data_IF_117958161350
#
_entry.id   IF_117958161350
#
_cell.length_a   1.000
_cell.length_b   1.000
_cell.length_c   1.000
_cell.angle_alpha   90.00
_cell.angle_beta   90.00
_cell.angle_gamma   90.00
#
_symmetry.space_group_name_H-M   'P 1'
#
loop_
_entity.id
_entity.type
_entity.pdbx_description
1 polymer ?
#
# COMPACT_ATOMS: atom_id res chain seq x y z
N UNK A 1 -46.89 33.94 7.15
CA UNK A 1 -46.12 33.72 8.13
C UNK A 1 -46.36 32.17 8.13
N UNK A 2 -45.02 31.74 9.06
CA UNK A 2 -45.08 30.31 9.11
C UNK A 2 -44.46 29.17 7.71
N UNK A 3 -43.22 28.77 7.71
CA UNK A 3 -43.00 28.23 6.57
C UNK A 3 -41.38 28.05 6.90
N UNK A 4 -40.81 29.45 7.07
CA UNK A 4 -38.81 29.22 7.39
C UNK A 4 -38.12 28.69 7.85
N UNK A 5 -38.92 28.01 9.29
CA UNK A 5 -37.96 27.19 10.08
C UNK A 5 -38.12 25.58 10.13
N UNK A 6 -38.49 24.87 9.01
CA UNK A 6 -38.83 23.15 8.61
C UNK A 6 -37.00 23.26 8.52
N UNK A 7 -36.85 23.60 7.23
CA UNK A 7 -35.49 23.37 6.14
C UNK A 7 -34.25 23.65 6.78
N UNK A 8 -34.25 24.56 7.55
CA UNK A 8 -32.98 24.82 8.34
C UNK A 8 -32.94 23.66 9.63
N UNK A 9 -33.87 23.01 10.47
CA UNK A 9 -33.67 22.01 11.15
C UNK A 9 -33.09 20.44 10.36
N UNK A 10 -33.36 20.14 9.33
CA UNK A 10 -33.19 19.01 7.85
C UNK A 10 -31.48 19.50 7.30
N UNK A 11 -31.68 20.55 7.07
CA UNK A 11 -30.18 21.42 6.67
C UNK A 11 -29.23 20.66 7.91
N UNK A 12 -29.10 21.31 9.09
CA UNK A 12 -28.64 21.26 10.30
C UNK A 12 -28.21 19.50 10.80
N UNK A 13 -29.33 18.69 10.63
CA UNK A 13 -29.19 17.19 10.54
C UNK A 13 -28.33 16.11 9.65
N UNK A 14 -28.04 16.86 8.65
CA UNK A 14 -27.33 16.50 7.00
C UNK A 14 -26.01 16.87 7.32
N UNK A 15 -25.56 18.53 8.45
CA UNK A 15 -24.53 18.90 8.46
C UNK A 15 -23.89 17.57 9.92
N UNK A 16 -24.83 17.76 10.26
CA UNK A 16 -24.07 16.89 11.74
C UNK A 16 -23.70 16.00 11.07
N UNK A 17 -24.20 14.71 10.30
CA UNK A 17 -24.19 13.71 10.28
C UNK A 17 -22.64 13.60 9.38
N UNK A 18 -22.45 14.70 8.26
CA UNK A 18 -21.36 15.11 7.84
C UNK A 18 -20.09 14.75 8.97
N UNK A 19 -20.65 15.80 10.10
CA UNK A 19 -19.48 16.40 10.78
C UNK A 19 -18.98 15.18 11.67
N UNK A 20 -19.76 13.98 11.69
CA UNK A 20 -19.74 12.69 12.39
C UNK A 20 -19.05 12.09 11.40
N UNK A 21 -19.25 11.83 10.15
CA UNK A 21 -18.42 10.88 9.12
C UNK A 21 -16.85 11.68 9.57
N UNK A 22 -17.29 13.10 9.15
CA UNK A 22 -15.32 13.67 9.13
C UNK A 22 -14.56 13.59 10.55
N UNK A 23 -15.37 13.12 11.49
CA UNK A 23 -14.90 12.61 12.73
C UNK A 23 -13.89 11.33 12.90
N UNK A 24 -14.60 10.34 11.90
CA UNK A 24 -14.25 8.92 11.73
C UNK A 24 -12.65 8.86 11.91
N UNK A 25 -12.55 9.44 11.24
CA UNK A 25 -10.55 9.09 11.09
C UNK A 25 -9.97 9.15 12.74
N UNK A 26 -10.06 10.86 12.81
CA UNK A 26 -9.59 10.60 14.12
C UNK A 26 -10.03 9.90 15.49
N UNK A 27 -11.44 9.53 15.73
CA UNK A 27 -11.66 8.28 16.37
C UNK A 27 -11.19 7.36 16.16
N UNK A 28 -10.86 7.08 15.04
CA UNK A 28 -9.71 5.49 14.81
C UNK A 28 -8.94 5.66 15.17
N UNK A 29 -7.76 6.16 14.96
CA UNK A 29 -6.17 6.81 15.54
C UNK A 29 -6.80 6.61 17.06
N UNK A 30 -7.67 7.55 17.60
CA UNK A 30 -7.63 7.45 19.10
C UNK A 30 -7.45 6.11 19.38
N UNK A 31 -8.88 5.25 19.01
CA UNK A 31 -9.07 4.36 19.69
C UNK A 31 -7.81 3.27 19.36
N UNK A 32 -7.33 2.92 17.66
CA UNK A 32 -6.34 2.00 17.40
C UNK A 32 -4.68 2.62 18.43
N UNK A 33 -4.87 3.94 19.01
CA UNK A 33 -3.76 4.34 20.27
C UNK A 33 -4.10 3.51 20.93
N UNK A 34 -4.95 3.60 21.82
CA UNK A 34 -5.26 2.89 22.75
C UNK A 34 -4.98 1.63 23.02
N UNK A 35 -5.66 0.71 21.98
CA UNK A 35 -5.41 -1.01 21.52
C UNK A 35 -4.21 -1.15 21.62
N UNK A 36 -3.26 -0.17 20.91
CA UNK A 36 -1.81 -0.59 20.61
C UNK A 36 -0.98 -0.02 21.96
N UNK A 37 -1.21 1.19 22.70
CA UNK A 37 -0.61 1.21 24.10
C UNK A 37 -0.62 -0.06 25.17
N UNK A 38 -2.08 -0.32 25.08
CA UNK A 38 -2.61 -1.86 25.68
C UNK A 38 -1.92 -2.79 25.28
N UNK A 39 -1.76 -3.00 23.91
CA UNK A 39 -0.73 -4.23 23.72
C UNK A 39 0.44 -4.40 23.98
N UNK A 40 1.11 -3.22 23.79
CA UNK A 40 2.99 -2.64 24.18
C UNK A 40 2.99 -2.85 25.72
N UNK A 41 1.99 -2.36 26.55
CA UNK A 41 2.24 -2.88 27.65
C UNK A 41 1.87 -4.38 28.24
N UNK A 42 1.09 -4.80 27.68
CA UNK A 42 0.89 -6.59 27.88
C UNK A 42 2.67 -7.45 27.27
N UNK A 43 2.88 -6.79 26.10
CA UNK A 43 3.83 -7.60 25.26
C UNK A 43 5.04 -7.33 26.31
N UNK A 44 5.42 -5.92 26.44
CA UNK A 44 6.29 -5.54 27.21
C UNK A 44 7.00 -6.36 28.04
N UNK A 45 5.85 -6.45 29.04
CA UNK A 45 5.78 -7.59 30.27
C UNK A 45 6.03 -8.96 30.36
N UNK A 46 5.61 -9.83 29.26
CA UNK A 46 5.96 -10.58 28.60
C UNK A 46 7.15 -10.75 28.08
N UNK A 47 8.04 -9.98 27.55
CA UNK A 47 9.24 -9.93 26.93
C UNK A 47 10.23 -10.15 28.19
N UNK A 48 10.06 -8.67 28.39
CA UNK A 48 10.76 -8.47 29.96
C UNK A 48 10.76 -9.91 31.23
N UNK A 49 9.71 -10.50 31.50
CA UNK A 49 9.67 -12.07 31.82
C UNK A 49 10.47 -13.49 30.50
N UNK A 50 9.99 -13.09 29.64
CA UNK A 50 11.45 -13.64 28.97
C UNK A 50 12.84 -13.64 28.93
N UNK A 51 13.63 -12.27 28.36
CA UNK A 51 14.29 -11.88 28.81
C UNK A 51 15.23 -12.31 30.39
N UNK A 52 14.33 -12.45 31.62
CA UNK A 52 14.61 -13.16 32.54
C UNK A 52 14.60 -14.71 32.72
N UNK A 53 14.40 -15.48 32.15
CA UNK A 53 14.33 -16.61 31.69
C UNK A 53 15.58 -17.03 31.53
N UNK A 54 15.97 -18.21 32.31
CA UNK A 54 16.93 -19.30 32.36
C UNK A 54 16.90 -20.24 31.05
N UNK A 55 15.27 -21.10 30.86
CA UNK A 55 14.79 -21.63 30.02
C UNK A 55 15.31 -21.06 28.48
N UNK A 56 15.91 -21.31 27.49
CA UNK A 56 15.64 -21.41 26.07
C UNK A 56 13.33 -21.67 25.75
N UNK A 57 13.36 -22.90 26.19
CA UNK A 57 12.23 -23.62 25.88
C UNK A 57 10.91 -21.86 26.35
N UNK A 58 10.89 -21.67 27.72
CA UNK A 58 10.29 -20.87 28.40
C UNK A 58 10.53 -19.28 27.34
N UNK A 59 11.69 -19.13 27.57
CA UNK A 59 11.79 -18.15 26.62
C UNK A 59 11.53 -17.92 25.10
N UNK A 60 11.32 -18.80 24.24
CA UNK A 60 10.39 -19.29 23.22
C UNK A 60 8.89 -18.98 23.37
N UNK A 61 8.56 -19.95 24.02
CA UNK A 61 7.08 -19.55 24.45
C UNK A 61 6.39 -18.60 24.96
N UNK A 62 7.12 -17.50 25.77
CA UNK A 62 6.63 -16.34 25.72
C UNK A 62 6.88 -15.57 24.64
N UNK A 63 8.12 -15.21 23.86
CA UNK A 63 8.03 -14.59 23.36
C UNK A 63 6.84 -15.03 21.87
N UNK A 64 6.70 -16.40 21.54
CA UNK A 64 5.17 -16.52 20.78
C UNK A 64 4.23 -16.04 21.62
N UNK A 65 3.45 -16.00 22.66
CA UNK A 65 2.83 -15.44 23.59
C UNK A 65 2.49 -13.49 23.11
N UNK A 66 3.41 -13.47 23.35
CA UNK A 66 3.69 -11.71 22.54
C UNK A 66 3.35 -12.08 21.51
N UNK A 67 4.24 -12.39 20.77
CA UNK A 67 3.43 -11.93 19.10
C UNK A 67 1.98 -12.58 18.75
N UNK A 68 1.40 -13.57 19.77
CA UNK A 68 -0.14 -13.50 19.33
C UNK A 68 -0.62 -12.88 20.34
N UNK A 69 -0.37 -11.60 21.41
CA UNK A 69 -0.90 -10.34 21.64
C UNK A 69 -0.78 -9.56 20.67
N UNK A 70 -0.02 -9.57 19.67
CA UNK A 70 0.68 -8.48 19.01
C UNK A 70 -0.67 -8.64 17.51
N UNK A 71 -0.99 -10.17 17.38
CA UNK A 71 -2.14 -10.58 16.56
C UNK A 71 -3.31 -10.32 16.59
N UNK A 72 -3.45 -10.08 17.85
CA UNK A 72 -4.80 -10.32 18.88
C UNK A 72 -5.09 -8.53 18.55
N UNK A 73 -3.97 -7.74 18.44
CA UNK A 73 -3.93 -6.24 18.58
C UNK A 73 -4.43 -6.30 17.09
N UNK A 74 -3.76 -6.27 16.01
CA UNK A 74 -3.91 -6.19 14.61
C UNK A 74 -5.34 -6.64 14.05
N UNK A 75 -6.10 -7.71 14.77
CA UNK A 75 -7.45 -8.38 14.67
C UNK A 75 -8.55 -7.07 14.79
N UNK A 76 -7.58 -6.53 16.11
CA UNK A 76 -8.42 -5.54 16.66
C UNK A 76 -8.39 -4.27 15.97
N UNK A 77 -7.64 -3.85 15.49
CA UNK A 77 -8.06 -2.60 14.18
C UNK A 77 -8.08 -2.89 13.10
N UNK A 78 -7.90 -4.13 12.39
CA UNK A 78 -8.75 -4.73 11.15
C UNK A 78 -10.30 -5.10 11.42
N UNK A 79 -10.43 -5.35 12.82
CA UNK A 79 -12.50 -5.17 13.20
C UNK A 79 -12.43 -3.98 13.15
N UNK A 80 -11.82 -2.77 13.52
CA UNK A 80 -12.78 -1.45 14.03
C UNK A 80 -12.50 -0.93 12.36
N UNK A 81 -11.56 -1.21 11.43
CA UNK A 81 -11.84 -0.89 9.99
C UNK A 81 -12.90 -1.42 9.04
N UNK A 82 -12.91 -2.44 9.32
CA UNK A 82 -14.73 -2.64 8.78
C UNK A 82 -15.59 -1.73 9.77
N UNK A 83 -15.95 -1.75 10.67
CA UNK A 83 -16.84 -1.56 11.36
C UNK A 83 -17.22 -0.11 11.01
N UNK A 84 -16.24 0.72 11.10
CA UNK A 84 -16.15 2.26 10.77
C UNK A 84 -16.68 2.58 9.49
N UNK A 85 -15.86 1.55 7.96
CA UNK A 85 -16.32 1.89 7.15
C UNK A 85 -17.65 1.37 7.10
N UNK A 86 -18.57 0.57 7.84
CA UNK A 86 -19.69 0.27 7.75
C UNK A 86 -20.56 1.60 8.04
N UNK A 87 -20.52 1.61 9.32
CA UNK A 87 -20.38 3.48 9.62
C UNK A 87 -20.90 4.52 9.24
N UNK A 88 -19.39 5.06 8.47
CA UNK A 88 -19.33 5.85 7.30
C UNK A 88 -20.33 5.87 6.35
N UNK A 89 -20.72 4.73 5.78
CA UNK A 89 -21.48 4.33 4.76
C UNK A 89 -22.37 4.06 5.37
N UNK A 90 -23.18 4.31 6.28
CA UNK A 90 -24.35 4.93 6.84
C UNK A 90 -24.90 6.68 7.06
N UNK A 91 -23.93 6.65 7.64
CA UNK A 91 -24.09 8.35 8.07
C UNK A 91 -23.64 9.23 6.86
N UNK A 92 -23.22 8.72 5.50
CA UNK A 92 -23.10 9.26 3.80
C UNK A 92 -24.19 8.89 3.52
N UNK A 93 -24.80 7.95 3.40
CA UNK A 93 -26.54 7.98 3.34
C UNK A 93 -27.18 8.67 3.48
N UNK A 94 -27.64 8.48 4.68
CA UNK A 94 -28.59 9.69 5.61
C UNK A 94 -28.39 11.03 5.29
N UNK A 95 -26.91 11.18 5.46
CA UNK A 95 -26.53 12.79 4.71
C UNK A 95 -27.53 13.06 3.29
N UNK A 96 -27.03 11.78 2.62
CA UNK A 96 -27.33 12.28 1.07
C UNK A 96 -28.85 11.93 0.70
N UNK A 97 -29.92 11.63 1.69
CA UNK A 97 -30.94 11.17 1.69
C UNK A 97 -31.94 12.29 2.19
N UNK A 98 -31.34 12.58 3.21
CA UNK A 98 -31.73 14.24 3.71
C UNK A 98 -31.67 15.11 2.65
N UNK A 99 -30.44 15.40 2.04
CA UNK A 99 -30.15 16.70 0.93
C UNK A 99 -30.87 16.12 -0.05
N UNK A 100 -31.37 15.12 -0.52
CA UNK A 100 -32.08 14.18 -1.60
C UNK A 100 -33.92 14.96 -1.53
N UNK A 101 -34.35 15.16 -0.29
CA UNK A 101 -35.94 15.54 0.70
C UNK A 101 -35.50 17.28 0.18
N UNK A 102 -34.55 17.63 0.33
CA UNK A 102 -34.65 18.94 0.68
C UNK A 102 -34.55 19.46 -1.28
N UNK A 103 -34.22 18.90 -1.87
CA UNK A 103 -34.31 19.30 -3.50
C UNK A 103 -35.60 18.92 -3.77
N UNK A 104 -36.10 20.24 -4.43
CA UNK A 104 -37.59 20.38 -5.43
C UNK A 104 -38.24 18.96 -6.26
N UNK A 105 -38.84 18.17 -6.11
CA UNK A 105 -38.97 17.25 -7.24
C UNK A 105 -38.30 15.92 -7.05
N UNK A 106 -37.15 16.13 -5.76
CA UNK A 106 -36.57 14.49 -5.87
C UNK A 106 -37.96 13.00 -5.50
N UNK A 107 -37.31 12.15 -5.93
CA UNK A 107 -38.11 10.76 -5.83
C UNK A 107 -37.68 10.26 -4.66
N UNK A 108 -37.55 9.39 -3.58
CA UNK A 108 -37.42 9.21 -2.65
C UNK A 108 -36.53 7.72 -3.01
N UNK A 109 -35.44 7.63 -3.13
CA UNK A 109 -34.44 5.99 -3.31
C UNK A 109 -35.35 5.07 -2.70
N UNK A 110 -35.65 4.34 -3.17
CA UNK A 110 -36.20 3.03 -2.70
C UNK A 110 -35.13 2.13 -3.26
N UNK A 111 -34.61 1.21 -1.43
CA UNK A 111 -33.96 0.55 -1.88
C UNK A 111 -32.68 0.68 -2.01
N UNK A 112 -31.25 0.94 -0.50
CA UNK A 112 -29.69 0.62 -0.56
C UNK A 112 -29.53 0.14 -0.36
N UNK A 113 -28.21 -0.17 -1.11
CA UNK A 113 -27.26 -1.72 -0.93
C UNK A 113 -27.18 -1.34 0.11
N UNK A 114 -26.85 -2.40 0.74
CA UNK A 114 -25.95 -2.85 1.72
C UNK A 114 -24.15 -2.21 1.30
N UNK A 115 -23.28 -1.73 2.08
CA UNK A 115 -21.98 -2.10 2.04
C UNK A 115 -21.49 -3.11 1.36
N UNK A 116 -20.50 -3.40 0.55
CA UNK A 116 -19.84 -4.90 -0.14
C UNK A 116 -19.34 -5.24 1.42
N UNK A 117 -19.44 -6.08 1.46
CA UNK A 117 -18.32 -6.99 2.29
C UNK A 117 -17.27 -6.36 2.14
N UNK A 118 -16.38 -6.66 3.30
CA UNK A 118 -14.73 -6.18 3.34
C UNK A 118 -14.24 -7.62 2.57
N UNK A 119 -13.22 -7.44 1.76
CA UNK A 119 -12.58 -8.72 1.01
C UNK A 119 -11.90 -9.47 2.13
N UNK A 120 -11.83 -10.93 1.87
CA UNK A 120 -11.80 -12.16 2.99
C UNK A 120 -10.03 -11.49 3.06
N UNK A 121 -9.54 -11.72 3.84
CA UNK A 121 -8.23 -12.10 4.31
C UNK A 121 -7.31 -13.35 4.25
N UNK A 122 -6.69 -12.54 3.94
CA UNK A 122 -5.67 -14.23 3.72
C UNK A 122 -4.37 -14.22 4.66
N UNK A 123 -3.92 -15.30 5.28
CA UNK A 123 -2.76 -15.68 5.91
C UNK A 123 -1.75 -16.60 5.26
N UNK A 124 -0.47 -16.42 4.93
CA UNK A 124 0.44 -17.88 4.71
C UNK A 124 1.64 -18.05 5.43
N UNK A 125 1.58 -19.30 5.34
CA UNK A 125 3.06 -19.86 6.38
C UNK A 125 4.54 -19.75 5.66
N UNK A 126 5.46 -19.37 6.45
CA UNK A 126 6.65 -19.24 5.63
C UNK A 126 7.14 -20.31 4.92
N UNK A 127 6.59 -21.40 5.03
CA UNK A 127 7.01 -22.67 3.71
C UNK A 127 6.35 -21.87 2.78
N UNK A 128 4.97 -21.51 2.80
CA UNK A 128 4.46 -21.25 1.40
C UNK A 128 5.48 -19.35 1.13
N UNK A 129 5.60 -19.00 1.52
CA UNK A 129 6.49 -17.97 1.34
C UNK A 129 8.54 -18.47 0.44
N UNK A 130 8.71 -20.28 1.15
CA UNK A 130 9.78 -20.85 0.45
C UNK A 130 9.20 -21.19 -0.99
N UNK A 131 8.41 -21.48 -0.66
CA UNK A 131 7.66 -21.99 -1.67
C UNK A 131 7.48 -21.07 -3.33
N UNK A 132 7.75 -19.87 -2.84
CA UNK A 132 7.23 -18.73 -3.82
C UNK A 132 8.54 -18.25 -4.03
N UNK A 133 9.40 -18.10 -3.48
CA UNK A 133 11.09 -17.81 -3.59
C UNK A 133 11.38 -19.09 -4.86
N UNK A 134 10.59 -20.09 -5.09
CA UNK A 134 11.37 -21.04 -6.10
C UNK A 134 10.76 -20.74 -7.01
N UNK A 135 9.78 -20.16 -7.03
CA UNK A 135 8.44 -19.68 -8.23
C UNK A 135 9.34 -18.41 -9.03
N UNK A 136 9.68 -17.40 -8.21
CA UNK A 136 10.17 -16.34 -8.27
C UNK A 136 10.54 -16.36 -10.38
N UNK A 137 9.92 -15.10 -10.72
CA UNK A 137 10.39 -14.90 -12.46
C UNK A 137 12.07 -14.46 -12.56
N UNK A 138 12.13 -15.44 -13.45
CA UNK A 138 13.98 -15.45 -13.51
C UNK A 138 14.23 -14.04 -14.42
N UNK A 139 15.76 -14.07 -14.89
CA UNK A 139 15.94 -12.81 -15.12
C UNK A 139 15.11 -13.12 -16.89
N UNK A 140 15.13 -13.53 -17.05
CA UNK A 140 14.73 -14.02 -18.65
C UNK A 140 13.01 -13.19 -18.73
N UNK A 141 12.58 -13.94 -17.81
CA UNK A 141 10.90 -13.94 -17.35
C UNK A 141 10.89 -12.29 -17.28
N UNK A 142 11.87 -11.64 -16.47
CA UNK A 142 11.89 -10.29 -15.92
C UNK A 142 12.27 -9.46 -17.94
N UNK A 143 12.95 -10.13 -18.31
CA UNK A 143 13.62 -9.08 -19.53
C UNK A 143 11.94 -9.04 -20.27
N UNK A 144 11.59 -10.40 -20.21
CA UNK A 144 10.22 -10.54 -21.53
C UNK A 144 9.53 -9.27 -20.92
N UNK A 145 9.11 -9.29 -19.41
CA UNK A 145 8.29 -8.15 -18.84
C UNK A 145 8.39 -7.20 -19.31
N UNK A 146 9.86 -6.70 -18.68
CA UNK A 146 10.14 -5.31 -19.73
C UNK A 146 9.70 -5.16 -21.13
N UNK A 147 10.29 -6.48 -21.76
CA UNK A 147 10.32 -5.72 -23.50
C UNK A 147 8.69 -5.60 -23.69
N UNK A 148 7.70 -6.26 -22.99
CA UNK A 148 6.29 -6.24 -23.42
C UNK A 148 5.35 -5.30 -22.89
N UNK A 149 6.16 -4.24 -21.46
CA UNK A 149 5.76 -3.45 -21.36
C UNK A 149 6.08 -2.46 -22.69
N UNK A 150 7.51 -2.18 -23.07
CA UNK A 150 8.41 -1.21 -24.09
C UNK A 150 7.16 -1.32 -25.17
N UNK A 151 7.04 -2.15 -25.98
CA UNK A 151 6.15 -2.73 -26.53
C UNK A 151 4.56 -1.84 -26.77
N UNK A 152 4.39 -1.25 -25.41
CA UNK A 152 3.03 -0.76 -25.43
C UNK A 152 3.20 1.03 -25.50
N UNK A 153 4.67 1.44 -25.65
CA UNK A 153 5.13 2.89 -25.81
C UNK A 153 4.82 3.17 -27.17
N UNK A 154 4.30 4.31 -27.86
CA UNK A 154 4.28 4.64 -29.21
C UNK A 154 5.88 4.73 -29.16
N UNK A 155 5.88 4.16 -30.73
CA UNK A 155 7.05 4.22 -31.42
C UNK A 155 8.65 4.73 -31.34
N UNK A 156 7.93 5.97 -31.29
CA UNK A 156 9.30 7.11 -30.84
C UNK A 156 9.51 7.24 -29.66
N UNK A 157 8.73 6.65 -28.35
CA UNK A 157 9.15 6.12 -26.89
C UNK A 157 9.93 5.03 -26.83
N UNK A 158 9.41 4.49 -27.88
CA UNK A 158 10.21 2.89 -27.28
C UNK A 158 11.39 3.01 -27.16
N UNK A 159 12.25 3.77 -27.34
CA UNK A 159 13.90 3.47 -27.82
C UNK A 159 14.80 3.76 -26.07
N UNK A 160 13.67 5.22 -25.89
CA UNK A 160 14.12 6.06 -24.11
C UNK A 160 13.37 4.67 -23.31
N UNK A 161 12.10 4.36 -23.39
CA UNK A 161 11.64 3.31 -22.63
C UNK A 161 12.48 2.03 -22.55
N UNK A 162 13.10 1.86 -23.34
CA UNK A 162 13.53 0.68 -23.08
C UNK A 162 15.41 0.91 -22.55
N UNK A 163 15.60 2.02 -22.82
CA UNK A 163 16.57 2.55 -22.16
C UNK A 163 16.56 2.05 -20.22
N UNK A 164 15.70 3.38 -20.15
CA UNK A 164 15.05 3.55 -19.08
C UNK A 164 14.86 2.63 -18.01
N UNK A 165 14.13 1.47 -18.16
CA UNK A 165 13.59 -0.15 -18.16
C UNK A 165 14.21 -1.32 -17.78
N UNK A 166 15.52 -0.95 -19.03
CA UNK A 166 16.63 -2.03 -18.74
C UNK A 166 18.13 -1.84 -18.09
N UNK A 167 17.44 -0.03 -17.21
CA UNK A 167 19.12 0.40 -16.89
C UNK A 167 18.96 -0.64 -15.75
N UNK A 168 20.31 -0.91 -15.02
CA UNK A 168 20.51 -1.43 -14.05
C UNK A 168 19.88 -1.39 -12.44
N UNK A 169 19.61 -0.11 -12.74
CA UNK A 169 19.04 0.49 -11.35
C UNK A 169 17.35 0.24 -11.22
N UNK A 170 16.71 -0.20 -12.26
CA UNK A 170 15.27 0.43 -12.29
C UNK A 170 14.84 -1.31 -12.12
N UNK A 171 14.21 -1.15 -11.00
CA UNK A 171 13.31 -2.02 -10.58
C UNK A 171 11.69 -2.14 -10.99
N UNK A 172 11.79 -0.80 -11.82
CA UNK A 172 9.87 -0.55 -11.83
C UNK A 172 8.84 -2.02 -12.70
N UNK A 173 9.63 -2.68 -13.58
CA UNK A 173 8.76 -3.57 -13.84
C UNK A 173 9.06 -4.79 -12.79
N UNK A 174 10.22 -5.01 -12.34
CA UNK A 174 10.58 -6.58 -11.72
C UNK A 174 9.96 -6.37 -10.51
N UNK A 175 9.64 -5.15 -9.46
CA UNK A 175 8.95 -5.09 -8.43
C UNK A 175 7.52 -4.90 -8.15
N UNK A 176 6.99 -4.75 -9.74
CA UNK A 176 5.67 -4.14 -9.66
C UNK A 176 4.88 -3.83 -11.22
N UNK A 177 5.50 -4.92 -11.81
CA UNK A 177 5.23 -5.58 -13.30
C UNK A 177 3.82 -6.02 -13.41
N UNK A 178 3.66 -6.53 -14.45
CA UNK A 178 2.02 -7.27 -14.72
C UNK A 178 2.37 -8.84 -14.82
N UNK A 179 3.66 -9.34 -14.88
CA UNK A 179 4.04 -11.04 -14.59
C UNK A 179 4.35 -11.22 -13.06
N UNK A 180 4.23 -10.18 -12.24
CA UNK A 180 4.57 -10.74 -10.58
C UNK A 180 2.51 -11.21 -10.62
N UNK A 181 2.44 -12.13 -9.72
CA UNK A 181 1.20 -12.85 -9.32
C UNK A 181 0.78 -12.28 -7.93
N UNK A 182 -0.62 -12.70 -7.57
CA UNK A 182 -1.12 -11.92 -6.13
C UNK A 182 -0.39 -12.84 -5.18
N UNK A 183 0.14 -13.95 -5.09
CA UNK A 183 1.02 -14.75 -3.69
C UNK A 183 2.41 -13.48 -3.62
N UNK A 184 3.44 -13.45 -4.90
CA UNK A 184 4.18 -12.69 -4.97
C UNK A 184 3.87 -11.53 -4.12
N UNK A 185 3.03 -10.59 -4.22
CA UNK A 185 2.72 -9.48 -3.27
C UNK A 185 2.55 -9.79 -1.89
N UNK A 186 1.54 -10.73 -1.48
CA UNK A 186 1.32 -11.67 -0.38
C UNK A 186 2.71 -11.92 0.00
N UNK A 187 3.41 -12.56 0.01
CA UNK A 187 4.77 -12.95 0.18
C UNK A 187 5.53 -11.41 0.28
N UNK A 188 5.52 -10.81 -0.35
CA UNK A 188 6.05 -9.81 -0.30
C UNK A 188 5.82 -8.83 1.13
N UNK A 189 4.62 -8.72 1.20
CA UNK A 189 4.06 -7.90 1.88
C UNK A 189 4.32 -8.47 3.44
N UNK A 190 4.09 -9.84 4.02
CA UNK A 190 4.00 -10.72 4.94
C UNK A 190 5.49 -10.86 5.29
N UNK A 191 5.96 -11.52 4.64
CA UNK A 191 7.33 -11.82 4.42
C UNK A 191 8.61 -11.56 4.61
N UNK A 192 8.71 -9.84 3.54
CA UNK A 192 9.71 -8.97 2.86
C UNK A 192 10.33 -10.08 1.62
N UNK A 193 9.69 -10.91 0.95
CA UNK A 193 10.49 -11.25 -0.15
C UNK A 193 10.52 -10.51 -1.38
N UNK A 194 11.17 -10.38 -1.89
CA UNK A 194 11.50 -9.87 -3.09
C UNK A 194 11.53 -10.30 -3.91
N UNK A 195 10.46 -9.24 -4.69
CA UNK A 195 9.53 -10.46 -6.25
C UNK A 195 10.64 -10.62 -7.22
N UNK A 196 11.81 -9.39 -6.94
CA UNK A 196 12.76 -9.50 -8.19
C UNK A 196 13.68 -10.45 -8.04
N UNK A 197 14.06 -10.89 -6.70
CA UNK A 197 15.24 -11.85 -6.25
C UNK A 197 15.86 -11.09 -6.44
N UNK A 198 16.50 -9.89 -6.29
CA UNK A 198 17.43 -9.30 -6.11
C UNK A 198 17.89 -9.22 -4.65
N UNK A 199 16.78 -8.76 -3.89
CA UNK A 199 17.34 -9.06 -2.50
C UNK A 199 17.06 -10.51 -1.60
N UNK A 200 17.68 -10.80 -0.47
CA UNK A 200 17.98 -12.15 -0.25
C UNK A 200 16.61 -12.80 0.40
N UNK A 201 16.46 -13.74 0.44
CA UNK A 201 15.57 -13.95 1.73
C UNK A 201 15.94 -15.74 2.13
N UNK A 202 15.65 -15.86 3.42
CA UNK A 202 15.34 -17.19 3.52
C UNK A 202 14.79 -17.87 4.76
N UNK A 203 14.32 -19.15 4.48
CA UNK A 203 13.53 -19.45 6.13
C UNK A 203 14.44 -20.53 6.88
N UNK A 204 15.14 -20.26 8.00
CA UNK A 204 15.67 -21.18 9.02
C UNK A 204 14.93 -22.13 9.67
N UNK A 205 15.76 -23.23 9.95
CA UNK A 205 14.99 -24.36 10.45
C UNK A 205 14.23 -24.01 11.41
N UNK A 206 14.52 -22.92 12.47
CA UNK A 206 13.75 -22.97 13.49
C UNK A 206 12.29 -22.16 13.34
N UNK A 207 11.99 -22.28 12.14
CA UNK A 207 10.65 -20.97 11.54
C UNK A 207 10.72 -20.26 11.16
N UNK A 208 12.03 -19.39 11.67
CA UNK A 208 12.46 -18.00 11.74
C UNK A 208 12.41 -17.29 10.05
N UNK A 209 12.78 -16.12 9.25
CA UNK A 209 12.90 -15.58 8.08
C UNK A 209 13.46 -14.48 8.27
N UNK A 210 14.27 -14.47 6.96
CA UNK A 210 15.38 -13.77 6.95
C UNK A 210 15.35 -12.78 5.66
N UNK A 211 15.51 -11.76 5.35
CA UNK A 211 15.43 -10.63 4.47
C UNK A 211 16.41 -9.90 4.42
N UNK A 212 17.20 -9.68 3.24
CA UNK A 212 18.13 -8.93 3.41
C UNK A 212 18.48 -7.96 1.89
N UNK A 213 19.18 -6.79 1.97
CA UNK A 213 19.50 -6.27 0.89
C UNK A 213 20.94 -6.35 0.36
N UNK A 214 21.60 -5.71 -0.55
CA UNK A 214 23.28 -5.89 -0.29
C UNK A 214 23.99 -5.21 0.26
N UNK A 215 23.48 -3.90 1.28
CA UNK A 215 24.11 -3.43 2.41
C UNK A 215 23.33 -3.69 3.74
N UNK A 216 22.80 -5.47 3.74
CA UNK A 216 22.83 -6.14 5.38
C UNK A 216 21.60 -5.12 5.61
N UNK A 217 20.81 -4.56 4.95
CA UNK A 217 19.65 -4.06 6.03
C UNK A 217 18.36 -5.25 5.53
N UNK A 218 17.26 -4.91 5.95
CA UNK A 218 16.04 -6.13 5.45
C UNK A 218 15.28 -5.47 4.43
N UNK A 219 14.78 -6.47 3.64
CA UNK A 219 14.01 -5.55 2.26
C UNK A 219 12.92 -4.82 2.65
N UNK A 220 12.67 -3.35 2.59
CA UNK A 220 11.74 -2.89 2.91
C UNK A 220 10.55 -2.43 2.16
N UNK A 221 9.91 -3.25 2.55
CA UNK A 221 8.37 -3.42 2.06
C UNK A 221 7.18 -2.68 3.29
N UNK A 222 6.16 -1.71 3.38
CA UNK A 222 5.04 -1.38 3.97
C UNK A 222 4.39 -2.58 4.56
N UNK A 223 3.26 -1.83 4.85
CA UNK A 223 2.09 -2.71 5.10
C UNK A 223 1.18 -2.89 3.73
N UNK A 224 2.07 -2.37 2.64
CA UNK A 224 1.00 -2.31 1.30
C UNK A 224 2.28 -2.74 0.29
N UNK A 225 1.65 -3.69 -0.87
CA UNK A 225 2.38 -4.08 -1.97
C UNK A 225 1.06 -4.17 -3.18
N UNK A 226 1.80 -3.55 -4.07
CA UNK A 226 0.69 -4.39 -5.45
C UNK A 226 1.87 -3.84 -6.78
N UNK A 227 1.05 -4.71 -7.63
CA UNK A 227 1.39 -4.47 -9.57
C UNK A 227 0.66 -4.13 -10.25
N UNK A 228 1.04 -3.48 -11.27
CA UNK A 228 -0.09 -3.18 -12.51
C UNK A 228 -0.14 -4.93 -13.27
N UNK A 229 -1.40 -4.39 -13.33
CA UNK A 229 -1.94 -6.17 -13.70
C UNK A 229 -2.10 -6.19 -15.39
N UNK A 230 -1.65 -5.36 -16.50
CA UNK A 230 -1.05 -5.66 -17.67
C UNK A 230 0.19 -4.84 -18.18
N UNK A 231 0.69 -5.29 -19.31
CA UNK A 231 1.88 -4.42 -20.02
C UNK A 231 1.52 -2.99 -20.25
N UNK A 232 -0.14 -2.32 -20.58
CA UNK A 232 -0.42 -1.49 -20.97
C UNK A 232 -0.66 -0.63 -19.82
N UNK A 233 -0.95 -1.17 -18.70
CA UNK A 233 -1.49 -0.39 -17.39
C UNK A 233 0.04 0.17 -17.00
N UNK A 234 1.59 -1.12 -17.11
CA UNK A 234 2.72 -0.76 -16.01
C UNK A 234 3.39 0.95 -17.30
N UNK A 235 2.96 0.85 -18.70
CA UNK A 235 3.23 1.56 -19.12
C UNK A 235 2.88 3.16 -19.32
N UNK A 236 1.95 3.18 -18.79
CA UNK A 236 0.65 4.28 -18.27
C UNK A 236 1.43 5.67 -18.02
N UNK A 237 1.66 5.41 -16.64
CA UNK A 237 2.78 6.51 -15.82
C UNK A 237 3.45 7.06 -16.79
N UNK A 238 4.35 5.97 -17.14
CA UNK A 238 5.62 6.47 -17.54
C UNK A 238 5.93 6.90 -19.03
N UNK A 239 4.87 6.64 -19.78
CA UNK A 239 4.49 7.66 -21.22
C UNK A 239 3.65 8.61 -20.72
N UNK A 240 2.97 9.03 -19.98
CA UNK A 240 2.00 10.50 -19.01
C UNK A 240 3.23 11.22 -18.92
N UNK A 241 4.29 10.79 -18.33
CA UNK A 241 5.98 11.22 -17.98
C UNK A 241 7.00 11.77 -19.32
N UNK A 242 6.54 11.12 -20.20
CA UNK A 242 7.75 11.26 -20.81
C UNK A 242 7.17 12.07 -21.92
N UNK A 243 5.77 12.13 -22.51
CA UNK A 243 5.06 13.34 -22.96
C UNK A 243 5.32 14.09 -22.31
N UNK A 244 5.07 14.89 -21.24
CA UNK A 244 5.13 16.05 -20.63
C UNK A 244 6.83 16.63 -20.50
N UNK A 245 7.63 15.61 -20.40
CA UNK A 245 9.12 15.54 -20.43
C UNK A 245 9.91 15.83 -21.74
N UNK A 246 9.11 16.19 -22.56
CA UNK A 246 9.82 16.24 -24.66
C UNK A 246 10.46 14.56 -25.01
N UNK A 247 10.21 14.08 -24.41
CA UNK A 247 10.21 12.72 -25.45
C UNK A 247 11.74 12.08 -25.61
N UNK A 248 12.61 12.95 -25.09
CA UNK A 248 13.92 12.54 -25.22
C UNK A 248 14.88 12.55 -23.95
N UNK A 249 15.88 11.61 -24.00
CA UNK A 249 16.70 11.97 -22.73
C UNK A 249 17.05 12.90 -22.34
N UNK A 250 17.79 13.83 -23.44
CA UNK A 250 17.92 15.36 -22.49
C UNK A 250 16.93 15.74 -22.56
N UNK A 251 15.19 15.90 -22.82
CA UNK A 251 14.20 16.55 -22.25
C UNK A 251 14.14 15.95 -21.12
N UNK A 252 13.95 14.45 -20.49
CA UNK A 252 13.38 14.13 -19.76
C UNK A 252 14.68 15.09 -18.23
N UNK A 253 15.95 14.97 -18.58
CA UNK A 253 16.57 15.08 -18.01
C UNK A 253 16.67 16.53 -17.56
N UNK A 254 16.22 17.45 -18.54
CA UNK A 254 16.30 19.43 -18.46
C UNK A 254 14.94 18.94 -17.41
N UNK A 255 13.87 18.22 -17.68
CA UNK A 255 12.80 18.07 -16.75
C UNK A 255 12.99 17.88 -15.39
N UNK A 256 13.93 17.01 -14.95
CA UNK A 256 14.15 16.54 -13.96
C UNK A 256 15.54 17.02 -13.47
N UNK A 257 15.95 17.85 -13.62
CA UNK A 257 16.93 18.89 -12.96
C UNK A 257 16.02 20.16 -12.79
N UNK A 258 15.29 20.86 -13.47
CA UNK A 258 14.08 21.77 -13.27
C UNK A 258 13.13 21.27 -12.21
N UNK A 259 12.70 19.83 -11.51
CA UNK A 259 11.94 19.58 -10.45
C UNK A 259 12.09 19.04 -9.56
N UNK A 260 13.54 18.44 -9.88
CA UNK A 260 15.04 18.10 -8.61
C UNK A 260 15.78 19.34 -7.72
N UNK A 261 15.58 20.50 -8.45
CA UNK A 261 15.81 21.96 -8.03
C UNK A 261 17.45 21.97 -7.08
N UNK A 262 18.38 20.90 -7.30
CA UNK A 262 19.75 20.59 -7.14
C UNK A 262 19.61 19.29 -6.78
N UNK A 263 18.57 18.56 -6.12
CA UNK A 263 19.03 17.01 -5.34
C UNK A 263 18.97 16.29 -6.97
N UNK A 264 19.87 15.10 -6.10
CA UNK A 264 20.21 13.80 -7.19
C UNK A 264 19.29 12.75 -7.13
N UNK A 265 17.91 12.81 -6.44
CA UNK A 265 17.23 11.75 -6.22
C UNK A 265 15.60 12.77 -6.13
N UNK A 266 14.41 12.07 -6.41
CA UNK A 266 13.26 12.91 -6.84
C UNK A 266 11.87 11.87 -7.26
N UNK A 267 11.30 11.92 -6.95
CA UNK A 267 9.70 11.62 -6.81
C UNK A 267 8.79 12.05 -7.72
N UNK A 268 8.16 11.67 -8.61
CA UNK A 268 7.28 12.11 -10.00
C UNK A 268 6.32 11.36 -9.08
N UNK A 269 5.17 11.91 -9.03
CA UNK A 269 3.62 11.99 -8.37
C UNK A 269 2.89 11.93 -9.48
N UNK A 270 1.90 11.05 -10.14
CA UNK A 270 0.86 11.25 -11.43
C UNK A 270 -0.47 10.46 -10.60
N UNK A 271 -1.44 11.28 -10.91
CA UNK A 271 -2.53 11.30 -10.56
C UNK A 271 -3.64 10.40 -11.35
N UNK A 272 -4.19 9.01 -11.03
CA UNK A 272 -5.54 8.44 -11.93
C UNK A 272 -5.88 9.23 -13.36
N UNK A 273 -6.10 10.37 -13.07
CA UNK A 273 -6.50 11.52 -13.93
C UNK A 273 -5.43 11.78 -15.45
N UNK A 274 -4.32 11.44 -14.60
CA UNK A 274 -2.74 12.12 -15.66
C UNK A 274 -2.37 11.26 -16.97
N UNK A 275 -2.93 9.76 -16.22
CA UNK A 275 -2.29 8.70 -16.39
C UNK A 275 -3.36 7.60 -17.19
N UNK A 276 -4.46 7.85 -16.67
CA UNK A 276 -5.98 6.79 -17.21
C UNK A 276 -5.54 5.39 -16.81
N UNK A 277 -5.08 5.50 -15.55
CA UNK A 277 -5.27 4.46 -14.62
C UNK A 277 -6.44 4.35 -14.34
N UNK A 278 -6.76 3.41 -14.16
CA UNK A 278 -8.10 2.41 -13.32
C UNK A 278 -8.16 1.54 -12.58
N UNK A 279 -9.17 1.24 -11.86
CA UNK A 279 -9.16 -0.27 -10.63
C UNK A 279 -8.96 -1.42 -11.08
N UNK A 280 -9.04 -1.97 -12.59
CA UNK A 280 -8.45 -2.85 -13.10
C UNK A 280 -7.27 -3.19 -13.74
N UNK A 281 -6.53 -1.71 -13.40
CA UNK A 281 -4.76 -1.63 -13.99
C UNK A 281 -3.83 -2.52 -12.67
N UNK A 282 -4.63 -2.16 -11.74
CA UNK A 282 -3.53 -2.19 -10.40
C UNK A 282 -4.04 -3.36 -9.63
N UNK A 283 -3.22 -4.38 -9.19
CA UNK A 283 -3.58 -4.76 -8.32
C UNK A 283 -2.53 -4.33 -6.90
N UNK A 284 -3.30 -4.74 -5.62
CA UNK A 284 -2.74 -4.41 -4.43
C UNK A 284 -3.67 -5.29 -3.14
N UNK A 285 -2.75 -5.47 -2.47
CA UNK A 285 -2.92 -5.91 -0.74
C UNK A 285 -1.96 -5.24 0.13
N UNK A 286 -3.19 -5.47 1.21
CA UNK A 286 -3.05 -4.15 2.42
C UNK A 286 -3.26 -5.02 3.95
N UNK A 287 -2.41 -4.68 4.84
CA UNK A 287 -2.79 -5.31 6.22
C UNK A 287 -4.24 -4.54 6.36
N UNK A 288 -5.14 -4.83 7.05
CA UNK A 288 -6.43 -4.66 7.57
C UNK A 288 -5.79 -3.90 8.87
N UNK A 289 -7.00 -2.93 8.97
CA UNK A 289 -6.40 -2.04 10.11
C UNK A 289 -5.34 -0.80 9.47
N UNK A 290 -4.76 -0.74 9.43
CA UNK A 290 -3.28 -0.04 8.56
C UNK A 290 -3.88 0.90 7.95
N UNK A 291 -4.87 1.79 8.51
CA UNK A 291 -5.36 3.05 7.76
C UNK A 291 -5.29 3.89 8.75
N UNK A 292 -4.76 3.57 9.64
CA UNK A 292 -3.98 4.74 10.98
C UNK A 292 -2.44 4.40 11.25
N UNK A 293 -1.90 5.48 12.39
CA UNK A 293 -0.57 4.91 12.37
C UNK A 293 -0.45 4.20 13.35
N UNK A 294 -0.77 4.33 14.29
CA UNK A 294 -0.79 2.86 15.56
C UNK A 294 -1.28 1.86 15.03
N UNK A 295 -2.33 1.32 13.91
CA UNK A 295 -2.70 0.25 13.00
C UNK A 295 -1.31 -0.54 12.63
N UNK A 296 -1.00 0.36 11.62
CA UNK A 296 0.07 0.28 10.90
C UNK A 296 1.43 -0.24 11.52
N UNK A 297 1.48 0.23 12.80
CA UNK A 297 2.85 -0.07 13.42
C UNK A 297 2.78 -1.15 14.71
N UNK A 298 1.74 -1.49 15.08
CA UNK A 298 1.03 -2.45 15.82
C UNK A 298 1.39 -3.93 14.28
N UNK A 299 1.20 -3.88 13.14
CA UNK A 299 0.46 -4.69 12.28
C UNK A 299 2.52 -4.99 11.43
N UNK A 300 2.91 -3.67 11.68
CA UNK A 300 4.96 -3.94 11.20
C UNK A 300 5.77 -4.79 12.50
N UNK A 301 4.97 -4.69 13.79
CA UNK A 301 5.51 -5.43 14.94
C UNK A 301 4.97 -6.94 15.04
N UNK A 302 4.13 -7.35 14.14
CA UNK A 302 3.68 -8.61 14.10
C UNK A 302 4.03 -9.38 13.31
N UNK A 303 4.40 -8.41 12.22
CA UNK A 303 5.05 -8.93 11.11
C UNK A 303 6.63 -9.29 11.69
N UNK A 304 7.44 -8.64 12.17
CA UNK A 304 8.69 -8.72 12.50
C UNK A 304 9.01 -9.87 13.80
N UNK A 305 7.76 -10.20 14.40
CA UNK A 305 7.59 -10.90 15.11
C UNK A 305 7.50 -12.59 14.71
N UNK A 306 6.65 -12.33 12.91
CA UNK A 306 6.89 -13.86 12.52
C UNK A 306 8.04 -14.01 11.97
N UNK A 307 8.54 -13.06 11.16
CA UNK A 307 10.11 -13.33 10.81
C UNK A 307 11.14 -13.75 11.76
N UNK A 308 10.74 -12.87 13.15
CA UNK A 308 11.37 -14.18 14.25
C UNK A 308 11.23 -15.67 14.51
N UNK A 309 10.24 -15.81 13.43
CA UNK A 309 9.29 -17.53 14.18
C UNK A 309 8.61 -17.48 15.24
N UNK A 310 8.40 -16.51 15.70
CA UNK A 310 7.35 -16.70 17.12
C UNK A 310 6.00 -17.07 16.16
N UNK A 311 5.57 -17.48 15.28
CA UNK A 311 3.95 -17.67 14.86
C UNK A 311 4.07 -17.04 13.25
N UNK A 312 2.89 -16.83 12.76
CA UNK A 312 1.66 -16.96 12.16
C UNK A 312 2.41 -15.38 11.65
N UNK A 313 1.84 -14.67 10.40
CA UNK A 313 2.28 -13.37 9.59
C UNK A 313 0.67 -12.89 10.13
N UNK A 314 0.90 -11.78 10.12
CA UNK A 314 -0.45 -10.83 10.19
C UNK A 314 -1.54 -10.67 8.69
N UNK A 315 -2.00 -10.63 8.94
CA UNK A 315 -3.08 -11.01 7.61
C UNK A 315 -3.04 -9.61 7.01
N UNK A 316 -3.66 -10.21 5.60
CA UNK A 316 -3.61 -9.07 4.33
C UNK A 316 -4.90 -9.32 3.33
N UNK A 317 -5.13 -8.18 2.93
CA UNK A 317 -6.77 -8.38 1.87
C UNK A 317 -6.26 -7.81 0.84
N UNK A 318 -6.74 -8.03 -0.16
CA UNK A 318 -6.47 -7.16 -1.71
C UNK A 318 -7.34 -5.93 -1.03
N UNK A 319 -6.82 -4.64 -2.17
CA UNK A 319 -7.01 -3.64 -1.81
C UNK A 319 -7.18 -2.78 -3.14
N UNK A 320 -8.04 -1.95 -3.00
CA UNK A 320 -8.80 -1.11 -4.58
C UNK A 320 -7.91 0.08 -3.96
N UNK A 321 -6.81 0.18 -4.29
CA UNK A 321 -6.34 1.77 -3.87
C UNK A 321 -6.45 3.19 -5.12
N UNK A 322 -7.11 2.84 -5.94
CA UNK A 322 -8.04 3.31 -7.32
C UNK A 322 -9.37 4.31 -6.18
N UNK A 323 -10.04 3.21 -6.26
CA UNK A 323 -11.19 3.70 -5.90
C UNK A 323 -11.75 4.17 -4.25
N UNK A 324 -10.77 2.95 -3.37
CA UNK A 324 -11.18 3.75 -1.95
C UNK A 324 -9.54 4.64 -1.42
N UNK A 325 -8.63 5.00 -2.54
CA UNK A 325 -7.40 5.78 -1.93
C UNK A 325 -8.23 6.74 -1.76
N UNK A 326 -7.30 7.77 -0.96
CA UNK A 326 -7.33 8.91 -0.59
C UNK A 326 -6.57 10.49 -1.66
N UNK A 327 -5.36 9.31 -1.56
CA UNK A 327 -4.66 10.12 -2.52
C UNK A 327 -3.84 8.62 -3.87
N UNK A 328 -5.04 8.34 -4.38
CA UNK A 328 -4.00 7.41 -5.38
C UNK A 328 -3.24 7.87 -6.18
N UNK A 329 -2.26 7.32 -6.82
CA UNK A 329 -1.31 7.74 -8.20
C UNK A 329 -0.38 6.91 -8.21
N UNK A 330 0.03 6.84 -9.14
CA UNK A 330 1.56 6.29 -9.80
C UNK A 330 2.95 7.19 -9.21
N UNK A 331 3.86 6.51 -8.31
CA UNK A 331 5.39 7.36 -7.79
C UNK A 331 6.23 7.02 -9.25
N UNK A 332 6.89 7.60 -9.62
CA UNK A 332 8.03 6.96 -10.47
C UNK A 332 9.06 7.72 -9.57
N UNK A 333 10.25 7.56 -9.31
CA UNK A 333 11.37 7.60 -8.53
C UNK A 333 12.65 7.81 -9.40
N UNK A 334 13.27 8.60 -9.71
CA UNK A 334 14.72 8.84 -10.66
C UNK A 334 15.76 9.03 -9.62
N UNK A 335 17.11 8.65 -9.91
CA UNK A 335 17.74 9.02 -9.47
C UNK A 335 19.53 9.63 -10.50
N UNK A 336 19.98 10.80 -9.73
CA UNK A 336 20.99 10.88 -10.86
C UNK A 336 22.78 11.10 -9.96
N UNK A 337 23.48 10.73 -10.75
CA UNK A 337 24.99 10.45 -10.42
C UNK A 337 25.79 11.77 -10.98
N UNK A 338 25.94 12.86 -10.89
CA UNK A 338 26.39 13.61 -11.65
C UNK A 338 28.31 13.20 -11.97
N UNK A 339 28.50 13.40 -13.93
CA UNK A 339 27.66 13.73 -14.42
C UNK A 339 26.89 13.38 -15.36
N UNK A 340 26.38 12.09 -14.86
CA UNK A 340 25.72 11.09 -15.27
C UNK A 340 24.11 11.32 -15.61
N UNK A 341 23.13 11.15 -17.25
CA UNK A 341 21.84 11.31 -17.19
C UNK A 341 21.21 10.48 -15.99
N UNK A 342 19.78 11.09 -15.46
CA UNK A 342 19.10 10.42 -14.63
C UNK A 342 18.32 9.19 -14.89
N UNK A 343 18.69 8.24 -14.39
CA UNK A 343 18.18 6.87 -14.18
C UNK A 343 16.91 6.85 -13.12
N UNK A 344 16.21 5.94 -14.07
CA UNK A 344 14.67 5.32 -13.16
C UNK A 344 14.81 4.05 -11.74
N UNK A 345 14.64 4.53 -11.36
CA UNK A 345 15.33 3.40 -9.86
C UNK A 345 13.78 2.55 -10.03
N UNK A 346 12.73 3.16 -9.77
CA UNK A 346 11.32 2.68 -9.80
C UNK A 346 10.01 3.10 -10.04
N UNK A 347 8.89 2.46 -10.36
CA UNK A 347 7.56 2.96 -10.44
C UNK A 347 6.57 2.28 -10.38
N UNK A 348 5.56 2.62 -8.60
CA UNK A 348 4.37 1.74 -8.32
C UNK A 348 3.43 2.83 -8.34
N UNK A 349 1.99 1.77 -7.95
CA UNK A 349 1.14 2.66 -7.98
C UNK A 349 0.61 2.60 -6.10
N UNK A 350 0.12 3.80 -5.51
CA UNK A 350 0.59 3.58 -4.28
C UNK A 350 -0.61 4.80 -3.42
N UNK A 351 -1.43 4.90 -2.37
CA UNK A 351 -1.95 5.80 -1.26
C UNK A 351 -1.79 6.64 -0.62
N UNK A 352 -1.06 7.83 -1.08
CA UNK A 352 -0.04 8.95 -0.28
C UNK A 352 -1.10 9.13 0.77
N UNK A 353 -1.98 8.38 1.55
CA UNK A 353 -3.26 9.23 2.94
C UNK A 353 -3.06 10.30 3.39
N UNK A 354 -1.99 10.83 4.13
CA UNK A 354 -1.37 11.24 4.65
C UNK A 354 -0.29 12.02 4.50
N UNK A 355 -0.37 12.26 2.81
CA UNK A 355 0.94 13.04 2.14
C UNK A 355 2.28 13.11 2.98
N UNK A 356 2.56 11.98 3.24
CA UNK A 356 3.97 11.90 3.65
C UNK A 356 5.12 11.62 2.97
N UNK A 357 4.64 11.25 1.52
CA UNK A 357 5.88 11.00 0.95
C UNK A 357 6.45 12.21 -0.14
N UNK A 358 7.23 12.92 -0.06
CA UNK A 358 7.92 14.27 -0.59
C UNK A 358 8.56 14.02 -1.60
N UNK A 359 7.00 14.38 -2.86
CA UNK A 359 7.17 14.58 -4.19
C UNK A 359 7.13 15.69 -4.67
N UNK A 360 7.05 15.54 -6.52
CA UNK A 360 6.62 16.50 -7.16
C UNK A 360 5.83 15.93 -8.30
N UNK A 361 4.65 16.65 -8.25
CA UNK A 361 3.08 16.32 -9.07
C UNK A 361 3.76 16.84 -10.40
N UNK A 362 2.94 16.11 -11.14
CA UNK A 362 3.05 15.99 -13.03
C UNK A 362 2.92 17.93 -13.53
#
# INVERSE_FOLDING_TARGET
>A
MQGEGGDDGVRHAAESLRAALDSLPGLAEHLDGAVRARVDATTGAVEAAAAGSPSAELRRSLLGTAHEIRLLGTHMTATREDTFAEVAHVLAQHADEIDALLRPGAVPATSIPLPPAPTPSVQTTAEDAAAMQQQLPDAAAQRRAINQVVAQFPPKLQHLARTLLLGHSSHAVERHGHHLRREHQIARVQWLLDPAGVDGWRLNPDGSAESWRANGKPHGVGTTAGNYTSPAAAAKPLIALLLAAGRTQAALDTYLDGKARGDTFISIFLRPADTGITAEDVFAVRGPGTDTGPGEELWLDARDGSMAGHGRPPQVRDHDLVSSGRHPGSVIIFAKKPPRPWRLITGYFLDDRANEMSYTEL
#
